data_IF_007772241516
#
_entry.id   IF_007772241516
#
_cell.length_a   1.000
_cell.length_b   1.000
_cell.length_c   1.000
_cell.angle_alpha   90.00
_cell.angle_beta   90.00
_cell.angle_gamma   90.00
#
_symmetry.space_group_name_H-M   'P 1'
#
loop_
_entity.id
_entity.type
_entity.pdbx_description
1 polymer ?
#
# COMPACT_ATOMS: atom_id res chain seq x y z
N UNK A 1 -10.33 -15.29 -14.71
CA UNK A 1 -9.92 -15.41 -13.39
C UNK A 1 -10.35 -14.56 -12.53
N UNK A 2 -10.01 -14.50 -11.64
CA UNK A 2 -10.37 -13.97 -10.41
C UNK A 2 -9.03 -13.59 -10.01
N UNK A 3 -8.21 -12.24 -9.99
CA UNK A 3 -7.36 -11.88 -9.42
C UNK A 3 -7.19 -11.83 -8.13
N UNK A 4 -5.86 -12.71 -7.58
CA UNK A 4 -5.69 -12.70 -5.87
C UNK A 4 -4.43 -11.98 -5.64
N UNK A 5 -5.07 -11.15 -4.69
CA UNK A 5 -4.09 -9.77 -4.66
C UNK A 5 -3.37 -9.83 -2.88
N UNK A 6 -2.26 -9.35 -2.95
CA UNK A 6 -1.60 -9.23 -0.99
C UNK A 6 -2.08 -7.81 -0.71
N UNK A 7 -2.74 -7.46 0.57
CA UNK A 7 -2.74 -6.22 0.99
C UNK A 7 -1.42 -6.23 2.30
N UNK A 8 -0.53 -4.87 1.99
CA UNK A 8 0.58 -4.64 1.98
C UNK A 8 0.89 -4.06 3.34
N UNK A 9 -0.27 -3.84 4.47
CA UNK A 9 0.07 -3.03 5.44
C UNK A 9 0.87 -3.80 6.83
N UNK A 10 0.68 -5.26 6.82
CA UNK A 10 1.33 -6.08 7.50
C UNK A 10 2.61 -6.26 7.43
N UNK A 11 2.94 -5.87 5.82
CA UNK A 11 4.44 -5.54 5.57
C UNK A 11 5.11 -4.17 5.65
N UNK A 12 4.44 -3.17 6.38
CA UNK A 12 4.94 -1.72 6.34
C UNK A 12 6.65 -1.44 7.08
N UNK A 13 7.09 -2.21 7.08
CA UNK A 13 8.61 -2.42 7.55
C UNK A 13 9.51 -2.74 6.05
N UNK A 14 8.84 -3.53 5.47
CA UNK A 14 9.85 -3.86 4.18
C UNK A 14 9.36 -3.10 3.05
N UNK A 15 10.46 -2.64 2.61
CA UNK A 15 10.44 -1.55 1.27
C UNK A 15 9.27 -2.09 0.10
N UNK A 16 8.97 -1.44 -0.57
CA UNK A 16 7.80 -1.53 -1.52
C UNK A 16 8.82 -2.68 -2.89
N UNK A 17 9.87 -2.06 -3.24
CA UNK A 17 10.76 -2.77 -4.00
C UNK A 17 11.05 -4.22 -3.76
N UNK A 18 11.32 -4.37 -2.43
CA UNK A 18 11.48 -6.24 -2.38
C UNK A 18 10.36 -6.62 -2.24
N UNK A 19 9.11 -6.11 -1.61
CA UNK A 19 7.83 -6.42 -1.20
C UNK A 19 7.49 -7.41 -2.66
N UNK A 20 7.16 -6.47 -3.44
CA UNK A 20 6.61 -6.83 -5.19
C UNK A 20 7.90 -8.01 -5.53
N UNK A 21 9.03 -8.19 -5.42
CA UNK A 21 9.35 -9.39 -6.11
C UNK A 21 9.25 -10.25 -5.08
N UNK A 22 8.72 -10.53 -3.68
CA UNK A 22 8.11 -11.43 -2.87
C UNK A 22 7.04 -11.80 -3.47
N UNK A 23 6.35 -11.26 -3.83
CA UNK A 23 4.99 -10.74 -3.57
C UNK A 23 4.02 -11.69 -5.22
N UNK A 24 5.32 -11.34 -6.24
CA UNK A 24 5.50 -12.47 -7.15
C UNK A 24 5.70 -13.84 -7.12
N UNK A 25 6.91 -13.79 -6.41
CA UNK A 25 7.51 -15.43 -5.91
C UNK A 25 6.58 -16.39 -5.02
N UNK A 26 5.43 -15.62 -4.47
CA UNK A 26 4.48 -15.97 -3.90
C UNK A 26 2.92 -16.15 -4.48
N UNK A 27 3.05 -15.85 -5.33
CA UNK A 27 1.86 -16.05 -7.07
C UNK A 27 0.91 -14.79 -6.45
N UNK A 28 1.21 -13.95 -6.13
CA UNK A 28 -0.25 -13.01 -6.27
C UNK A 28 -0.21 -12.13 -7.35
N UNK A 29 -1.35 -11.69 -7.65
CA UNK A 29 -1.32 -11.19 -9.27
C UNK A 29 -1.33 -9.95 -9.64
N UNK A 30 -1.56 -9.05 -7.91
CA UNK A 30 -1.41 -7.66 -7.33
C UNK A 30 -1.38 -7.56 -6.12
N UNK A 31 -1.20 -6.36 -5.94
CA UNK A 31 -1.29 -5.36 -4.82
C UNK A 31 -2.66 -4.91 -4.26
N UNK A 32 -2.52 -4.42 -2.93
CA UNK A 32 -3.30 -3.43 -2.08
C UNK A 32 -2.44 -3.01 -1.63
N UNK A 33 -1.79 -1.44 -1.29
CA UNK A 33 -1.24 -0.74 -1.00
C UNK A 33 -1.46 -0.07 0.16
N UNK A 34 -1.26 -0.82 1.50
CA UNK A 34 -1.87 0.08 2.49
C UNK A 34 -0.39 0.18 3.06
N UNK A 35 -0.10 1.69 3.54
CA UNK A 35 1.35 1.99 4.41
C UNK A 35 2.43 1.81 3.20
N UNK A 36 2.37 1.59 2.02
CA UNK A 36 3.46 1.87 1.10
C UNK A 36 3.87 3.21 0.35
N UNK A 37 2.64 3.60 0.06
CA UNK A 37 2.25 4.97 -0.87
C UNK A 37 2.37 6.35 0.03
N UNK A 38 2.70 6.99 0.11
CA UNK A 38 3.25 8.43 -0.04
C UNK A 38 1.46 9.28 -0.65
N UNK A 39 0.40 9.21 0.08
CA UNK A 39 -0.72 9.84 -0.28
C UNK A 39 -0.96 11.39 -0.77
N UNK A 40 0.12 12.05 -0.23
CA UNK A 40 0.39 13.47 -0.45
C UNK A 40 1.38 13.71 -1.41
N UNK A 41 1.97 12.83 -1.77
CA UNK A 41 2.53 12.51 -3.10
C UNK A 41 2.04 12.83 -4.38
N UNK A 42 0.93 11.20 -4.09
CA UNK A 42 0.35 10.80 -4.92
C UNK A 42 -0.53 11.93 -5.15
N UNK A 43 -1.03 12.47 -4.68
CA UNK A 43 -1.88 13.70 -4.69
C UNK A 43 -1.81 14.89 -5.61
N UNK A 44 -0.35 15.11 -5.75
CA UNK A 44 0.24 16.08 -6.61
C UNK A 44 1.15 15.63 -7.67
N UNK A 45 1.61 14.54 -7.50
CA UNK A 45 3.13 14.41 -8.63
C UNK A 45 2.36 12.99 -9.28
N UNK A 46 1.91 12.94 -10.16
CA UNK A 46 1.58 12.56 -10.99
C UNK A 46 2.76 10.97 -11.86
N UNK A 47 3.83 11.78 -11.80
CA UNK A 47 5.34 11.08 -11.80
C UNK A 47 5.58 9.98 -10.69
N UNK A 48 5.57 10.31 -9.98
CA UNK A 48 5.54 9.46 -8.52
C UNK A 48 4.16 8.41 -8.66
N UNK A 49 3.18 8.52 -9.48
CA UNK A 49 2.12 7.31 -9.95
C UNK A 49 2.15 6.44 -10.47
N UNK A 50 3.21 7.02 -11.60
CA UNK A 50 3.74 6.21 -12.79
C UNK A 50 5.09 5.39 -12.05
N UNK A 51 5.74 6.03 -11.70
CA UNK A 51 6.88 5.30 -10.89
C UNK A 51 5.96 4.02 -10.02
N UNK A 52 5.18 3.97 -9.45
CA UNK A 52 4.63 3.10 -8.47
C UNK A 52 3.98 2.03 -9.74
N UNK A 53 3.06 2.29 -10.53
CA UNK A 53 2.60 1.99 -11.23
C UNK A 53 3.74 0.36 -12.36
N UNK A 54 5.22 1.00 -12.62
CA UNK A 54 5.88 0.55 -13.32
C UNK A 54 7.08 -0.29 -12.80
N UNK A 55 6.86 0.32 -11.31
CA UNK A 55 7.70 -0.61 -10.62
C UNK A 55 6.75 -2.21 -10.37
N UNK A 56 5.40 -1.66 -10.71
CA UNK A 56 4.65 -3.49 -10.13
C UNK A 56 4.50 -4.19 -11.75
N UNK A 57 4.09 -3.39 -12.87
CA UNK A 57 4.44 -3.78 -13.97
C UNK A 57 5.71 -4.79 -14.03
N UNK A 58 7.08 -4.16 -13.77
CA UNK A 58 7.99 -4.98 -13.73
C UNK A 58 8.19 -6.09 -13.34
N UNK A 59 7.24 -6.91 -12.24
CA UNK A 59 7.18 -7.67 -11.73
C UNK A 59 6.22 -8.60 -12.13
N UNK A 60 5.24 -7.91 -13.39
CA UNK A 60 4.07 -8.86 -13.77
C UNK A 60 2.73 -8.39 -12.25
N UNK A 61 2.76 -7.27 -11.56
CA UNK A 61 1.85 -7.48 -10.72
C UNK A 61 1.11 -6.27 -11.23
N UNK A 62 -0.27 -6.07 -10.72
CA UNK A 62 -1.17 -4.97 -10.68
C UNK A 62 -1.28 -4.26 -9.88
N UNK A 63 -1.68 -3.07 -9.12
CA UNK A 63 -2.32 -2.38 -8.49
C UNK A 63 -3.69 -2.05 -8.48
N UNK A 64 -4.66 -3.06 -7.85
CA UNK A 64 -6.40 -3.41 -7.56
C UNK A 64 -6.38 -2.47 -6.50
N UNK A 65 -6.19 -1.63 -5.70
CA UNK A 65 -6.55 -1.05 -4.39
C UNK A 65 -5.64 -0.47 -3.43
N UNK A 66 -5.72 0.66 -3.16
CA UNK A 66 -5.11 1.53 -1.95
C UNK A 66 -6.05 1.70 -0.72
N UNK A 67 -5.32 1.36 0.46
CA UNK A 67 -5.69 2.00 1.72
C UNK A 67 -5.65 2.66 2.86
N UNK A 68 -6.21 3.29 3.51
CA UNK A 68 -5.62 4.19 4.26
C UNK A 68 -6.54 4.57 5.62
N UNK A 69 -6.20 2.84 6.15
CA UNK A 69 -6.83 2.58 7.68
C UNK A 69 -6.34 3.50 8.44
N UNK A 70 -5.10 3.22 8.81
CA UNK A 70 -4.62 4.52 10.22
C UNK A 70 -5.18 5.78 9.90
N UNK A 71 -5.28 6.59 8.97
CA UNK A 71 -5.69 7.90 8.79
C UNK A 71 -7.35 7.70 9.11
N UNK A 72 -8.36 6.85 8.49
CA UNK A 72 -9.41 6.94 8.35
C UNK A 72 -10.16 6.66 9.74
N UNK A 73 -9.09 5.77 11.02
CA UNK A 73 -9.71 5.35 12.13
C UNK A 73 -9.04 6.80 12.74
N UNK A 74 -8.43 7.91 12.58
CA UNK A 74 -8.82 9.23 13.07
C UNK A 74 -9.44 9.89 13.16
N UNK A 75 -10.41 10.15 11.79
CA UNK A 75 -12.01 10.32 11.99
C UNK A 75 -12.91 9.69 12.34
N UNK A 76 -13.43 8.59 12.80
CA UNK A 76 -14.12 7.84 13.57
C UNK A 76 -13.87 7.93 14.99
N UNK A 77 -12.62 7.61 15.25
CA UNK A 77 -12.29 7.25 16.72
C UNK A 77 -12.24 8.98 17.84
N UNK A 78 -12.87 8.50 19.08
CA UNK A 78 -12.97 9.73 19.79
C UNK A 78 -11.28 10.16 20.52
N UNK A 79 -10.86 11.03 20.21
CA UNK A 79 -9.96 11.42 21.01
C UNK A 79 -9.77 11.60 22.15
N UNK A 80 -9.46 10.31 23.09
CA UNK A 80 -9.30 10.19 24.21
C UNK A 80 -7.67 10.17 24.99
N UNK A 81 -7.25 9.94 26.21
CA UNK A 81 -6.57 9.52 27.18
C UNK A 81 -6.01 8.47 26.25
N UNK A 82 -6.53 7.59 25.99
CA UNK A 82 -5.68 6.13 25.05
C UNK A 82 -5.07 6.54 24.14
N UNK A 83 -5.60 7.43 23.61
CA UNK A 83 -4.19 7.33 22.12
C UNK A 83 -2.93 8.46 22.54
N UNK A 84 -3.37 9.10 23.47
CA UNK A 84 -2.00 9.46 23.86
C UNK A 84 -0.86 9.25 24.83
N UNK A 85 -1.05 8.59 25.37
CA UNK A 85 0.02 6.86 26.09
C UNK A 85 0.74 6.56 25.21
N UNK A 86 2.06 6.97 25.45
CA UNK A 86 3.30 6.00 24.40
C UNK A 86 3.71 5.08 25.76
#
# INVERSE_FOLDING_TARGET
MRPVTLFTAQFGDIPLEILVTKAREWGFDGLELGGHLDIHRASTDQSYCQEILSLLAKHNLKLFAISAHLVGQAVCDHIDERRHRS
#
